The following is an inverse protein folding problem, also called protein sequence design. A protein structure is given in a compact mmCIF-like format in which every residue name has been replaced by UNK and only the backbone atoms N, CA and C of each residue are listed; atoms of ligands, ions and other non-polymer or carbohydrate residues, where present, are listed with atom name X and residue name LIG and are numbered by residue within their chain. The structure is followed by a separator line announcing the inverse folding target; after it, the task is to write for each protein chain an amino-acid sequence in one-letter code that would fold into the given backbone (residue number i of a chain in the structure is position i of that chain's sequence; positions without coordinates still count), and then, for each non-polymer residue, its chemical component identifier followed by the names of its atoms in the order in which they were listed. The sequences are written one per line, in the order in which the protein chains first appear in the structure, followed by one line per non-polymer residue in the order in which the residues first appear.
data_IF_328643025315
#
_entry.id   IF_328643025315
#
_cell.length_a   1.000
_cell.length_b   1.000
_cell.length_c   1.000
_cell.angle_alpha   90.00
_cell.angle_beta   90.00
_cell.angle_gamma   90.00
#
_symmetry.space_group_name_H-M   'P 1'
#
loop_
_entity.id
_entity.type
_entity.pdbx_description
1 polymer ?
#
# COMPACT_ATOMS: atom_id res chain seq x y z
N UNK A 1 2.49 -3.36 -20.50
CA UNK A 1 2.65 -3.35 -18.89
C UNK A 1 3.82 -2.30 -18.24
N UNK A 2 3.53 -0.36 -18.43
CA UNK A 2 4.96 0.19 -18.32
C UNK A 2 5.31 0.45 -16.98
N UNK A 3 5.62 -0.36 -16.74
CA UNK A 3 6.29 -0.29 -14.69
C UNK A 3 7.54 0.86 -15.08
N UNK A 4 6.95 2.13 -14.52
CA UNK A 4 8.10 3.18 -14.43
C UNK A 4 9.39 2.27 -13.15
N UNK A 5 10.54 2.31 -13.30
CA UNK A 5 11.53 1.76 -12.82
C UNK A 5 11.56 2.76 -11.53
N UNK A 6 11.32 2.11 -10.46
CA UNK A 6 12.13 2.56 -9.42
C UNK A 6 13.29 2.89 -9.23
N UNK A 7 13.37 4.41 -8.94
CA UNK A 7 14.73 4.63 -8.91
C UNK A 7 15.65 4.26 -8.22
N UNK A 8 17.19 3.79 -8.84
CA UNK A 8 18.14 2.86 -8.43
C UNK A 8 18.55 3.61 -6.72
N UNK A 9 18.05 3.57 -6.16
CA UNK A 9 17.94 3.65 -4.53
C UNK A 9 19.70 3.69 -4.02
N UNK A 10 20.39 2.73 -4.94
CA UNK A 10 22.26 3.11 -4.23
C UNK A 10 22.90 4.39 -4.64
N UNK A 11 22.04 4.90 -5.50
CA UNK A 11 22.47 6.39 -5.40
C UNK A 11 22.34 7.42 -4.74
N UNK A 12 23.37 7.57 -3.70
CA UNK A 12 23.12 8.42 -2.32
C UNK A 12 23.23 9.93 -3.10
N UNK A 13 22.95 10.29 -4.41
CA UNK A 13 22.48 11.54 -4.44
C UNK A 13 21.05 11.82 -4.69
N UNK A 14 19.98 10.78 -4.37
CA UNK A 14 18.52 10.58 -4.51
C UNK A 14 18.14 11.11 -3.17
N UNK A 15 17.63 12.45 -2.97
CA UNK A 15 16.83 12.86 -1.66
C UNK A 15 16.01 11.88 -1.27
N UNK A 16 15.71 11.53 -0.06
CA UNK A 16 14.81 10.08 0.02
C UNK A 16 13.09 11.18 -0.02
N UNK A 17 13.74 12.21 0.48
CA UNK A 17 12.22 13.21 0.84
C UNK A 17 11.47 14.04 -0.12
N UNK A 18 12.62 13.94 -1.26
CA UNK A 18 12.54 14.43 -2.74
C UNK A 18 11.24 13.65 -3.16
N UNK A 19 11.86 12.11 -2.68
CA UNK A 19 11.17 10.58 -3.90
C UNK A 19 9.71 11.50 -2.66
N UNK A 20 9.92 10.91 -1.54
CA UNK A 20 8.13 10.75 -0.78
C UNK A 20 7.30 11.88 -1.16
N UNK A 21 7.90 13.30 -1.36
CA UNK A 21 6.85 14.19 -1.66
C UNK A 21 6.43 14.03 -2.61
N UNK A 22 7.09 13.89 -3.76
CA UNK A 22 6.56 13.39 -5.17
C UNK A 22 5.46 12.24 -5.25
N UNK A 23 5.94 11.51 -4.36
CA UNK A 23 4.86 10.70 -4.60
C UNK A 23 3.58 10.91 -3.96
N UNK A 24 3.81 11.54 -2.92
CA UNK A 24 2.49 12.03 -2.20
C UNK A 24 1.56 12.71 -3.11
N UNK A 25 2.36 13.89 -3.59
CA UNK A 25 2.20 14.71 -4.51
C UNK A 25 1.31 14.32 -5.93
N UNK A 26 1.84 13.03 -6.03
CA UNK A 26 0.95 12.33 -7.51
C UNK A 26 -0.10 11.33 -7.17
N UNK A 27 -0.13 11.15 -5.63
CA UNK A 27 -0.83 10.12 -5.58
C UNK A 27 -1.73 10.31 -4.16
N UNK A 28 -1.70 10.79 -3.17
CA UNK A 28 -2.38 10.93 -2.15
C UNK A 28 -3.61 12.46 -2.12
N UNK A 29 -3.49 12.81 -3.15
CA UNK A 29 -5.01 13.81 -3.53
C UNK A 29 -4.28 14.57 -2.23
N UNK A 30 -5.51 15.45 -1.20
CA UNK A 30 -5.80 16.74 -0.18
C UNK A 30 -5.05 16.18 0.95
N UNK A 31 -3.78 15.30 1.00
CA UNK A 31 -3.18 15.37 2.34
C UNK A 31 -2.72 16.45 2.70
N UNK A 32 -3.34 16.85 4.33
CA UNK A 32 -3.01 18.68 5.01
C UNK A 32 -1.38 18.57 5.00
N UNK A 33 -0.85 19.52 5.33
CA UNK A 33 0.57 19.87 5.67
C UNK A 33 1.27 19.44 6.57
N UNK A 34 -0.12 18.92 7.63
CA UNK A 34 0.99 18.72 9.13
C UNK A 34 0.85 17.49 9.18
N UNK A 35 -0.15 16.31 8.54
CA UNK A 35 0.20 15.11 7.85
C UNK A 35 1.18 14.94 7.07
N UNK A 36 1.40 15.42 5.96
CA UNK A 36 2.89 15.72 5.05
C UNK A 36 3.94 15.67 5.56
N UNK A 37 4.53 16.46 6.92
CA UNK A 37 5.40 16.78 7.75
C UNK A 37 5.68 15.86 8.26
N UNK A 38 4.31 14.87 9.27
CA UNK A 38 4.52 13.08 9.87
C UNK A 38 5.49 12.49 8.65
N UNK A 39 5.04 12.23 7.59
CA UNK A 39 5.55 11.71 6.03
C UNK A 39 7.14 11.91 6.18
N UNK A 40 7.09 12.98 5.97
CA UNK A 40 8.53 13.03 5.63
C UNK A 40 9.28 13.20 6.36
N UNK A 41 9.08 13.40 7.72
CA UNK A 41 9.81 13.33 9.18
C UNK A 41 10.03 11.77 9.44
N UNK A 42 9.34 10.80 8.96
CA UNK A 42 9.02 9.19 9.75
C UNK A 42 10.70 8.49 8.44
N UNK A 43 11.14 9.61 7.70
CA UNK A 43 11.57 9.10 6.41
C UNK A 43 13.39 9.59 6.56
N UNK A 44 13.27 10.60 7.66
CA UNK A 44 14.87 11.24 8.13
C UNK A 44 15.92 10.16 8.13
N UNK A 45 17.15 10.34 7.73
CA UNK A 45 18.43 9.43 7.51
C UNK A 45 18.26 8.12 6.86
N UNK A 46 18.79 7.18 7.13
CA UNK A 46 18.43 5.96 6.21
C UNK A 46 17.38 5.02 6.35
N UNK A 47 16.61 5.62 6.83
CA UNK A 47 14.88 5.22 6.98
C UNK A 47 14.56 4.34 5.34
N UNK A 48 14.14 5.37 4.75
CA UNK A 48 13.94 5.50 3.36
C UNK A 48 14.57 3.82 2.26
N UNK A 49 16.57 3.96 2.31
CA UNK A 49 16.60 3.11 1.91
C UNK A 49 16.50 1.88 2.91
N UNK A 50 16.85 2.22 4.42
CA UNK A 50 16.49 0.55 5.01
C UNK A 50 14.74 0.20 4.49
N UNK A 51 14.14 0.83 4.41
CA UNK A 51 12.40 0.12 3.86
C UNK A 51 13.01 -0.50 2.75
N UNK A 52 13.72 0.02 1.73
CA UNK A 52 13.73 -0.68 0.53
C UNK A 52 13.79 -1.81 0.36
N UNK A 53 14.99 -2.40 1.06
CA UNK A 53 15.15 -3.61 1.30
C UNK A 53 14.58 -4.84 1.14
N UNK A 54 13.06 -4.72 1.41
CA UNK A 54 12.31 -5.64 1.41
C UNK A 54 11.41 -5.65 0.23
N UNK A 55 11.74 -4.92 -0.47
CA UNK A 55 10.65 -4.56 -1.85
C UNK A 55 11.71 -4.95 -3.22
N UNK A 56 13.07 -5.07 -2.67
CA UNK A 56 14.21 -6.04 -3.54
C UNK A 56 13.96 -6.87 -3.63
N UNK A 57 13.30 -8.01 -2.44
CA UNK A 57 12.91 -9.26 -2.37
C UNK A 57 11.74 -9.68 -3.05
N UNK A 58 10.80 -8.66 -3.40
CA UNK A 58 9.91 -9.26 -3.92
C UNK A 58 9.21 -9.95 -4.82
N UNK A 59 10.83 -10.08 -5.83
CA UNK A 59 10.71 -10.77 -7.38
C UNK A 59 10.85 -12.47 -6.77
N UNK A 60 11.38 -12.52 -5.77
CA UNK A 60 11.64 -13.83 -5.13
C UNK A 60 10.72 -14.47 -4.56
N UNK A 61 10.01 -13.66 -3.61
CA UNK A 61 9.15 -13.76 -2.24
C UNK A 61 7.66 -13.49 -2.72
N UNK A 62 7.36 -12.64 -3.72
CA UNK A 62 5.75 -12.41 -4.02
C UNK A 62 5.39 -13.75 -4.95
N UNK A 63 6.07 -14.51 -5.99
CA UNK A 63 5.79 -15.95 -6.58
C UNK A 63 4.92 -16.70 -5.45
N UNK A 64 6.38 -17.13 -3.97
CA UNK A 64 6.23 -17.95 -3.55
C UNK A 64 4.59 -18.03 -2.62
N UNK A 65 4.70 -16.77 -2.14
CA UNK A 65 3.25 -15.75 -1.37
C UNK A 65 2.10 -16.30 -1.89
N UNK A 66 1.70 -15.85 -3.70
CA UNK A 66 0.56 -16.08 -4.50
C UNK A 66 0.61 -18.22 -4.08
N UNK A 67 1.54 -18.64 -4.23
CA UNK A 67 1.05 -20.30 -4.25
C UNK A 67 0.71 -20.16 -2.60
N UNK A 68 1.01 -19.45 -1.82
CA UNK A 68 0.44 -19.79 -0.08
C UNK A 68 -1.05 -19.50 0.51
N UNK A 69 -1.26 -18.31 -0.32
CA UNK A 69 -2.64 -17.48 -0.55
C UNK A 69 -4.10 -18.65 -0.50
N UNK A 70 -4.10 -19.53 -1.34
CA UNK A 70 -5.13 -20.85 -1.32
C UNK A 70 -4.87 -21.61 0.45
N UNK A 71 -4.44 -21.41 1.29
CA UNK A 71 -4.06 -22.27 2.48
C UNK A 71 -3.96 -21.08 3.56
N UNK A 72 -4.48 -19.94 2.92
CA UNK A 72 -4.34 -18.88 4.40
C UNK A 72 -6.23 -18.92 5.22
N UNK A 73 -5.92 -19.74 6.06
CA UNK A 73 -7.65 -19.82 7.22
C UNK A 73 -7.77 -18.74 7.60
N UNK A 74 -7.18 -17.69 8.31
CA UNK A 74 -8.07 -16.65 8.55
C UNK A 74 -8.63 -16.00 7.78
N UNK A 75 -9.75 -15.08 8.36
CA UNK A 75 -10.70 -14.71 8.12
C UNK A 75 -9.54 -13.34 7.20
N UNK A 76 -9.82 -12.56 6.16
CA UNK A 76 -8.93 -11.58 5.55
C UNK A 76 -9.80 -10.64 4.94
N UNK A 77 -9.90 -9.51 5.80
CA UNK A 77 -10.40 -8.04 4.38
C UNK A 77 -9.56 -7.31 3.94
N UNK A 78 -9.85 -7.06 2.76
CA UNK A 78 -9.04 -6.39 1.99
C UNK A 78 -9.58 -5.01 1.52
N UNK A 79 -8.60 -4.27 1.47
CA UNK A 79 -9.42 -3.07 1.55
C UNK A 79 -8.56 -2.25 0.09
N UNK A 80 -9.48 -1.72 -0.40
CA UNK A 80 -8.61 -1.09 -1.82
C UNK A 80 -8.77 -0.09 -2.21
N UNK A 81 -8.35 1.00 -2.95
CA UNK A 81 -8.58 2.55 -3.83
C UNK A 81 -8.89 2.16 -4.99
N UNK A 82 -10.03 2.59 -5.61
CA UNK A 82 -10.44 2.60 -6.99
C UNK A 82 -9.31 3.09 -7.94
N UNK A 83 -8.77 3.57 -7.20
CA UNK A 83 -8.16 4.96 -8.35
C UNK A 83 -6.45 4.58 -7.95
N UNK A 84 -5.73 3.70 -7.30
CA UNK A 84 -4.77 3.38 -6.52
C UNK A 84 -3.67 3.37 -8.01
N UNK A 85 -3.18 3.95 -8.55
CA UNK A 85 -2.39 3.85 -9.29
C UNK A 85 -0.83 3.39 -8.44
N UNK A 86 -0.52 3.47 -7.46
CA UNK A 86 1.08 2.67 -7.10
C UNK A 86 0.67 0.68 -6.28
N UNK A 87 -0.98 0.72 -6.16
CA UNK A 87 -0.87 -0.68 -6.13
C UNK A 87 -2.32 -0.95 -6.79
N UNK A 88 -2.72 -1.28 -8.39
CA UNK A 88 -3.80 -0.93 -8.80
C UNK A 88 -4.35 -2.59 -8.39
N UNK A 89 -5.88 -2.04 -8.25
CA UNK A 89 -6.97 -3.00 -7.98
C UNK A 89 -7.09 -4.18 -8.09
N UNK A 90 -6.46 -4.84 -9.71
CA UNK A 90 -6.19 -5.71 -10.13
C UNK A 90 -5.29 -6.67 -9.21
N UNK A 91 -4.46 -6.34 -8.14
CA UNK A 91 -3.12 -6.71 -7.25
C UNK A 91 -4.37 -7.26 -5.65
N UNK A 92 -5.54 -6.44 -5.35
CA UNK A 92 -6.50 -6.85 -4.67
C UNK A 92 -7.85 -7.80 -5.06
N UNK A 93 -7.81 -7.51 -6.19
CA UNK A 93 -8.53 -8.85 -7.21
C UNK A 93 -7.90 -10.18 -7.19
N UNK A 94 -6.50 -10.11 -7.61
CA UNK A 94 -5.73 -11.53 -7.23
C UNK A 94 -5.39 -11.99 -5.87
N UNK A 95 -5.37 -11.16 -4.49
CA UNK A 95 -6.27 -11.71 -3.53
C UNK A 95 -6.87 -12.17 -3.45
N UNK A 96 -8.17 -11.39 -3.52
CA UNK A 96 -9.33 -11.93 -3.61
C UNK A 96 -9.98 -13.20 -4.09
N UNK A 97 -9.64 -13.58 -5.31
CA UNK A 97 -9.60 -14.73 -6.02
C UNK A 97 -8.88 -15.99 -5.21
N UNK A 98 -7.92 -16.11 -4.60
CA UNK A 98 -7.18 -16.86 -3.65
C UNK A 98 -7.04 -17.12 -2.15
N UNK A 99 -7.73 -16.15 -1.43
CA UNK A 99 -8.12 -16.27 -0.49
C UNK A 99 -8.81 -16.93 -0.02
N UNK A 100 -9.25 -18.14 0.55
CA UNK A 100 -10.62 -19.19 0.70
C UNK A 100 -11.51 -18.10 1.35
N UNK A 101 -11.14 -17.39 2.93
CA UNK A 101 -11.85 -16.95 3.13
C UNK A 101 -11.80 -15.57 3.46
N UNK A 102 -12.22 -14.53 2.31
CA UNK A 102 -12.11 -13.54 2.30
C UNK A 102 -13.60 -12.14 1.85
N UNK A 103 -13.09 -11.16 2.11
CA UNK A 103 -13.79 -10.18 1.91
C UNK A 103 -12.80 -8.71 0.98
N UNK A 104 -13.68 -7.99 0.23
CA UNK A 104 -13.00 -7.35 -0.73
C UNK A 104 -13.99 -6.05 -0.45
N UNK A 105 -13.03 -4.68 0.24
CA UNK A 105 -13.82 -3.61 0.01
C UNK A 105 -13.11 -2.34 -0.82
N UNK A 106 -13.95 -2.16 -1.58
CA UNK A 106 -12.89 -0.97 -2.69
C UNK A 106 -13.51 0.10 -2.22
N UNK A 107 -12.80 1.15 -1.70
CA UNK A 107 -13.05 3.07 -1.72
C UNK A 107 -12.84 3.47 -2.72
N UNK A 108 -13.93 4.60 -2.95
CA UNK A 108 -13.31 5.76 -4.28
C UNK A 108 -12.14 6.58 -3.75
N UNK A 109 -11.46 5.81 -3.97
CA UNK A 109 -9.74 6.88 -3.18
C UNK A 109 -8.28 6.16 -4.38
N UNK A 110 -7.76 6.75 -4.11
CA UNK A 110 -6.40 6.48 -4.60
C UNK A 110 -6.09 5.96 -3.80
N UNK A 111 -4.10 5.98 -3.62
CA UNK A 111 -3.23 4.87 -2.66
C UNK A 111 -3.34 5.01 -1.46
N UNK A 112 -3.35 6.41 -0.93
CA UNK A 112 -3.91 7.24 0.61
C UNK A 112 -5.23 6.41 0.99
N UNK A 113 -5.92 5.37 1.30
CA UNK A 113 -7.30 5.56 1.64
C UNK A 113 -7.89 5.94 2.95
N UNK A 114 -6.96 5.66 3.82
CA UNK A 114 -7.00 6.33 5.26
C UNK A 114 -6.91 7.60 5.63
N UNK A 115 -6.56 8.64 4.14
CA UNK A 115 -6.34 9.88 4.42
C UNK A 115 -7.24 10.49 3.25
N UNK A 116 -7.83 9.83 2.70
CA UNK A 116 -8.89 10.33 1.27
C UNK A 116 -10.16 10.02 1.68
N UNK A 117 -10.34 8.83 2.85
CA UNK A 117 -11.44 8.60 2.99
C UNK A 117 -11.60 7.83 4.53
N UNK A 118 -11.02 8.77 5.56
CA UNK A 118 -11.27 8.08 6.72
C UNK A 118 -12.04 7.73 7.30
N UNK A 119 -13.32 7.78 7.00
CA UNK A 119 -14.69 7.70 7.89
C UNK A 119 -15.15 5.90 7.16
N UNK A 120 -15.42 6.05 5.91
CA UNK A 120 -15.23 4.95 5.35
C UNK A 120 -14.22 3.68 5.48
N UNK A 121 -12.92 4.27 5.42
CA UNK A 121 -11.96 3.43 5.67
C UNK A 121 -12.23 2.56 7.14
N UNK A 122 -11.71 3.79 8.12
CA UNK A 122 -12.29 2.88 9.83
C UNK A 122 -13.93 2.07 9.30
N UNK A 123 -14.80 2.10 8.83
CA UNK A 123 -16.04 1.74 8.76
C UNK A 123 -15.65 0.25 8.63
N UNK A 124 -14.86 0.12 7.70
CA UNK A 124 -14.44 -1.06 6.92
C UNK A 124 -13.49 -2.18 7.62
N UNK A 125 -12.68 -1.25 8.84
CA UNK A 125 -12.10 -2.14 9.57
C UNK A 125 -13.20 -2.53 10.61
N UNK A 126 -13.80 -1.80 11.32
CA UNK A 126 -14.64 -1.70 12.65
C UNK A 126 -15.46 -3.01 12.02
N UNK A 127 -15.97 -3.01 10.44
CA UNK A 127 -16.76 -3.90 10.36
C UNK A 127 -16.30 -5.51 10.08
N UNK A 128 -14.82 -5.70 9.79
CA UNK A 128 -13.66 -6.71 9.55
C UNK A 128 -13.82 -7.23 11.13
N UNK A 129 -13.52 -6.78 12.20
CA UNK A 129 -13.17 -7.32 13.31
C UNK A 129 -14.65 -7.84 14.15
N UNK A 130 -15.48 -6.67 13.68
CA UNK A 130 -16.96 -7.42 14.31
C UNK A 130 -17.66 -8.48 13.71
N UNK A 131 -17.38 -8.89 11.99
CA UNK A 131 -17.45 -9.90 11.80
C UNK A 131 -16.59 -11.27 11.83
N UNK A 132 -15.79 -10.93 12.76
CA UNK A 132 -14.56 -12.22 12.97
C UNK A 132 -14.87 -12.34 14.59
N UNK A 133 -15.62 -12.02 14.95
CA UNK A 133 -16.26 -12.80 16.36
C UNK A 133 -17.59 -13.45 16.37
#
# INVERSE_FOLDING_TARGET
MNTTPLPDVRDRTVDPRAVVNAAMDAHAGNVSGGIRADYLAFYEGDRFVESMRYVRRYPQELPVLAELLPQVATPVTIIAGRHDHVVPLANAEFLHQRIPNRRLVVLDTGHFAWEESPVEYSTAILDAISSSS
#
